data_IF_772999400631
#
_entry.id   IF_772999400631
#
_cell.length_a   1.000
_cell.length_b   1.000
_cell.length_c   1.000
_cell.angle_alpha   90.00
_cell.angle_beta   90.00
_cell.angle_gamma   90.00
#
_symmetry.space_group_name_H-M   'P 1'
#
loop_
_entity.id
_entity.type
_entity.pdbx_description
1 polymer ?
#
# COMPACT_ATOMS: atom_id res chain seq x y z
N UNK A 1 40.87 -12.54 5.63
CA UNK A 1 40.19 -12.44 5.56
C UNK A 1 39.25 -12.55 5.34
N UNK A 2 39.37 -12.52 5.11
CA UNK A 2 38.42 -12.50 5.01
C UNK A 2 37.58 -11.94 4.77
N UNK A 3 37.64 -12.02 4.58
CA UNK A 3 36.38 -11.54 4.51
C UNK A 3 35.58 -11.75 4.51
N UNK A 4 36.20 -11.80 4.84
CA UNK A 4 34.50 -11.40 4.70
C UNK A 4 34.04 -11.42 5.18
N UNK A 5 34.53 -11.27 5.28
CA UNK A 5 33.88 -11.13 5.17
C UNK A 5 32.61 -10.86 5.58
N UNK A 6 32.54 -10.43 5.27
CA UNK A 6 31.68 -10.30 5.34
C UNK A 6 30.16 -9.98 5.09
N UNK A 7 30.93 -9.85 4.94
CA UNK A 7 30.29 -9.65 4.55
C UNK A 7 29.14 -9.88 4.54
N UNK A 8 29.08 -9.69 4.36
CA UNK A 8 28.19 -10.04 4.49
C UNK A 8 27.12 -10.19 4.97
N UNK A 9 27.48 -9.87 5.29
CA UNK A 9 27.06 -9.26 5.98
C UNK A 9 26.14 -9.11 6.28
N UNK A 10 26.14 -8.64 5.66
CA UNK A 10 25.25 -7.34 5.75
C UNK A 10 23.97 -7.46 5.28
N UNK A 11 24.25 -8.05 4.53
CA UNK A 11 23.32 -8.34 3.65
C UNK A 11 22.56 -9.19 4.21
N UNK A 12 22.56 -9.67 5.01
CA UNK A 12 21.85 -9.82 5.10
C UNK A 12 20.86 -9.38 5.39
N UNK A 13 21.30 -8.32 6.23
CA UNK A 13 20.30 -7.27 7.04
C UNK A 13 19.69 -6.99 5.99
N UNK A 14 20.08 -6.96 4.52
CA UNK A 14 19.48 -6.49 4.04
C UNK A 14 18.03 -7.55 3.59
N UNK A 15 18.02 -8.63 3.87
CA UNK A 15 16.74 -8.72 3.89
C UNK A 15 15.80 -8.90 5.15
N UNK A 16 16.28 -8.21 6.07
CA UNK A 16 15.21 -7.75 7.20
C UNK A 16 14.67 -6.90 7.07
N UNK A 17 15.78 -5.85 6.26
CA UNK A 17 15.03 -4.81 5.81
C UNK A 17 13.88 -4.71 4.60
N UNK A 18 13.81 -5.69 4.39
CA UNK A 18 12.52 -5.91 3.15
C UNK A 18 11.60 -5.84 4.23
N UNK A 19 11.77 -6.22 5.52
CA UNK A 19 9.85 -6.64 6.51
C UNK A 19 9.79 -4.80 6.43
N UNK A 20 10.53 -4.06 6.61
CA UNK A 20 10.29 -2.91 7.32
C UNK A 20 10.00 -2.37 6.08
N UNK A 21 10.01 -2.51 4.63
CA UNK A 21 9.70 -1.75 3.22
C UNK A 21 8.81 -2.22 3.09
N UNK A 22 8.29 -3.54 3.29
CA UNK A 22 6.87 -4.14 3.15
C UNK A 22 5.94 -3.55 4.20
N UNK A 23 6.46 -3.01 5.26
CA UNK A 23 5.23 -2.68 6.32
C UNK A 23 4.81 -0.38 5.65
N UNK A 24 6.06 -0.44 4.89
CA UNK A 24 5.60 1.20 4.89
C UNK A 24 4.86 0.85 3.48
N UNK A 25 3.41 1.90 3.24
CA UNK A 25 3.20 1.83 2.40
C UNK A 25 3.70 3.10 1.51
N UNK A 26 3.84 3.07 -0.13
CA UNK A 26 3.89 3.62 -1.08
C UNK A 26 2.88 4.91 -1.41
N UNK A 27 2.98 5.65 -0.84
CA UNK A 27 1.70 6.67 -1.26
C UNK A 27 1.86 7.38 -2.88
N UNK A 28 3.39 7.42 -3.18
CA UNK A 28 3.86 7.94 -4.89
C UNK A 28 2.79 6.93 -5.44
N UNK A 29 3.09 5.61 -5.30
CA UNK A 29 2.87 4.47 -5.99
C UNK A 29 1.12 4.24 -6.00
N UNK A 30 0.77 4.62 -4.77
CA UNK A 30 -0.66 4.72 -4.87
C UNK A 30 -1.62 5.59 -5.40
N UNK A 31 -0.94 7.10 -5.37
CA UNK A 31 -1.75 7.73 -6.58
C UNK A 31 -1.40 7.53 -7.80
N UNK A 32 -0.57 6.29 -8.37
CA UNK A 32 -0.64 6.32 -9.82
C UNK A 32 -1.79 5.13 -9.84
N UNK A 33 -1.91 4.46 -8.51
CA UNK A 33 -2.79 3.33 -8.46
C UNK A 33 -4.61 4.16 -8.35
N UNK A 34 -4.57 5.33 -7.45
CA UNK A 34 -5.86 5.82 -7.62
C UNK A 34 -6.11 6.61 -8.83
N UNK A 35 -5.19 7.14 -9.13
CA UNK A 35 -5.53 8.15 -10.58
C UNK A 35 -6.28 6.99 -11.88
N UNK A 36 -5.47 5.47 -11.77
CA UNK A 36 -6.09 4.79 -12.79
C UNK A 36 -6.76 3.83 -12.64
N UNK A 37 -7.17 3.55 -11.65
CA UNK A 37 -8.60 3.13 -11.31
C UNK A 37 -9.74 3.78 -10.13
N UNK A 38 -9.62 4.56 -9.15
CA UNK A 38 -10.50 5.03 -8.31
C UNK A 38 -10.82 6.63 -8.63
N UNK A 39 -10.15 7.39 -9.65
CA UNK A 39 -10.75 8.86 -9.74
C UNK A 39 -11.36 9.06 -10.73
N UNK A 40 -12.01 7.87 -11.36
CA UNK A 40 -13.29 7.84 -12.12
C UNK A 40 -14.52 8.42 -11.46
N UNK A 41 -14.67 7.89 -10.48
CA UNK A 41 -16.09 8.06 -9.47
C UNK A 41 -15.42 8.49 -8.60
N UNK A 42 -14.18 8.66 -7.66
CA UNK A 42 -14.18 9.23 -6.62
C UNK A 42 -13.33 10.39 -6.84
N UNK A 43 -13.04 11.68 -5.86
CA UNK A 43 -11.57 12.50 -5.42
C UNK A 43 -10.81 12.22 -4.41
N UNK A 44 -9.65 12.31 -4.06
CA UNK A 44 -8.58 12.07 -3.09
C UNK A 44 -9.65 12.98 -2.29
N UNK A 45 -9.43 13.90 -1.92
CA UNK A 45 -10.32 14.61 -0.88
C UNK A 45 -11.58 14.09 -0.02
N UNK A 46 -12.28 13.05 -0.82
CA UNK A 46 -13.03 12.71 -0.01
C UNK A 46 -12.89 11.13 0.54
N UNK A 47 -11.47 11.02 1.07
CA UNK A 47 -11.04 10.40 2.11
C UNK A 47 -9.95 11.13 2.96
N UNK A 48 -9.99 12.26 2.63
CA UNK A 48 -8.84 13.22 3.39
C UNK A 48 -9.40 13.09 4.97
N UNK A 49 -8.38 12.67 6.01
CA UNK A 49 -8.57 12.40 7.26
C UNK A 49 -9.28 10.98 7.57
N UNK A 50 -9.25 10.28 6.84
CA UNK A 50 -9.76 8.87 7.23
C UNK A 50 -8.29 7.98 7.85
N UNK A 51 -8.93 7.41 8.69
CA UNK A 51 -7.74 6.32 9.24
C UNK A 51 -7.21 5.30 7.95
N UNK A 52 -6.17 5.20 7.37
CA UNK A 52 -5.53 4.55 6.49
C UNK A 52 -6.05 2.75 6.78
N UNK A 53 -5.35 2.51 7.95
CA UNK A 53 -5.87 1.34 8.54
C UNK A 53 -6.90 0.93 8.11
N UNK A 54 -8.11 1.68 8.40
CA UNK A 54 -9.56 1.38 8.56
C UNK A 54 -10.21 1.18 6.54
N UNK A 55 -9.34 2.35 6.19
CA UNK A 55 -9.98 2.32 4.73
C UNK A 55 -9.05 0.95 4.26
N UNK A 56 -7.69 0.54 4.60
CA UNK A 56 -7.16 -0.80 3.74
C UNK A 56 -8.52 -1.83 4.19
N UNK A 57 -9.01 -1.65 5.35
CA UNK A 57 -9.50 -3.04 5.27
C UNK A 57 -10.93 -2.84 4.68
N UNK A 58 -11.72 -1.86 4.51
CA UNK A 58 -13.13 -1.43 3.35
C UNK A 58 -12.22 -2.16 2.28
N UNK A 59 -11.63 -1.44 1.59
CA UNK A 59 -10.60 -1.82 0.05
C UNK A 59 -10.73 -3.28 0.13
N UNK A 60 -10.19 -4.06 1.14
CA UNK A 60 -10.00 -5.21 1.02
C UNK A 60 -11.18 -6.40 0.78
N UNK A 61 -12.46 -5.47 1.47
CA UNK A 61 -14.04 -6.14 1.59
C UNK A 61 -14.39 -6.07 -0.02
N UNK A 62 -13.86 -4.86 -0.45
CA UNK A 62 -14.73 -4.78 -1.64
C UNK A 62 -13.65 -5.87 -2.77
N UNK A 63 -12.26 -5.96 -2.49
CA UNK A 63 -11.39 -6.81 -3.19
C UNK A 63 -12.05 -8.20 -3.06
N UNK A 64 -12.37 -8.67 -2.11
CA UNK A 64 -13.05 -9.75 -1.93
C UNK A 64 -14.55 -10.50 -1.81
N UNK A 65 -14.79 -9.58 -2.32
CA UNK A 65 -16.61 -9.26 -2.70
C UNK A 65 -17.23 -9.09 -1.91
N UNK A 66 -16.85 -8.96 -0.58
CA UNK A 66 -17.91 -8.99 0.42
C UNK A 66 -18.66 -7.55 0.50
N UNK A 67 -18.28 -6.91 0.32
CA UNK A 67 -18.35 -5.33 -0.16
C UNK A 67 -19.25 -4.84 -1.14
N UNK A 68 -20.41 -4.01 -1.75
CA UNK A 68 -20.89 -3.89 -2.95
C UNK A 68 -20.20 -2.97 -3.50
N UNK A 69 -19.93 -2.57 -4.56
CA UNK A 69 -18.72 -2.00 -5.44
C UNK A 69 -19.52 -1.57 -6.59
N UNK A 70 -19.47 -0.21 -7.18
CA UNK A 70 -19.69 -0.22 -8.92
C UNK A 70 -18.80 -0.77 -9.64
N UNK A 71 -17.62 -0.94 -9.29
CA UNK A 71 -16.62 -1.25 -9.86
C UNK A 71 -15.57 -2.13 -9.21
N UNK A 72 -15.58 -3.20 -10.11
CA UNK A 72 -14.78 -4.36 -9.64
C UNK A 72 -13.28 -4.11 -9.28
N UNK A 73 -12.98 -4.16 -8.23
CA UNK A 73 -11.65 -3.74 -7.65
C UNK A 73 -10.55 -5.07 -8.02
N UNK A 74 -9.57 -4.98 -8.43
CA UNK A 74 -8.40 -6.24 -8.74
C UNK A 74 -7.16 -5.65 -8.23
N UNK A 75 -6.77 -5.20 -6.80
CA UNK A 75 -5.81 -5.25 -6.48
C UNK A 75 -4.93 -6.04 -5.46
N UNK A 76 -3.81 -5.93 -5.36
CA UNK A 76 -2.95 -6.60 -4.59
C UNK A 76 -2.77 -6.29 -2.94
N UNK A 77 -2.33 -6.34 -2.12
CA UNK A 77 -2.44 -6.09 -0.46
C UNK A 77 -1.69 -4.79 -0.44
N UNK A 78 -0.32 -4.87 -1.08
CA UNK A 78 0.11 -4.02 -1.53
C UNK A 78 -0.32 -2.79 -2.05
N UNK A 79 -1.06 -2.78 -2.96
CA UNK A 79 -1.48 -2.04 -3.74
C UNK A 79 -2.58 -0.87 -2.70
N UNK A 80 -3.72 -1.45 -2.17
CA UNK A 80 -4.42 -1.46 -1.23
C UNK A 80 -3.63 -0.91 -0.24
N UNK A 81 -2.51 -0.70 0.50
CA UNK A 81 -1.99 -0.39 1.52
C UNK A 81 -1.13 1.11 0.96
N UNK A 82 -0.78 1.04 -0.06
CA UNK A 82 -0.27 2.47 -0.69
C UNK A 82 -2.18 3.25 -1.42
N UNK A 83 -2.69 2.82 -1.78
CA UNK A 83 -3.44 3.73 -2.22
C UNK A 83 -4.28 3.93 -1.33
N UNK A 84 -4.26 3.65 0.08
CA UNK A 84 -4.69 3.87 1.67
C UNK A 84 -4.09 5.06 1.99
N UNK A 85 -3.02 5.22 1.95
CA UNK A 85 -1.89 5.90 2.07
C UNK A 85 -2.19 7.01 1.50
N UNK A 86 -2.24 6.91 0.22
CA UNK A 86 -2.46 7.97 -0.47
C UNK A 86 -3.45 8.92 -0.04
N UNK A 87 -4.55 8.11 -0.02
CA UNK A 87 -5.99 8.51 0.08
C UNK A 87 -6.65 9.69 1.22
N UNK A 88 -5.82 9.12 2.02
CA UNK A 88 -5.51 9.47 3.96
C UNK A 88 -4.35 10.17 4.17
N UNK A 89 -3.72 10.60 3.44
CA UNK A 89 -2.63 11.53 3.63
C UNK A 89 -1.83 10.68 4.56
N UNK A 90 -1.84 9.32 4.80
CA UNK A 90 -0.79 8.72 5.43
C UNK A 90 -1.27 9.03 7.08
N UNK A 91 -2.78 9.06 7.29
CA UNK A 91 -3.20 8.84 8.62
C UNK A 91 -4.30 7.99 8.41
#
# INVERSE_FOLDING_TARGET
MRVSRLVVIASAAAGLLGFGAAAHADAAAGKATFTQICSECHEVADFEGEDAAALQGTIKKIVGGQMKHKKELKLTDAQIADVAAYMTGGK
#
